data_IF_001495979733
#
_entry.id   IF_001495979733
#
_cell.length_a   1.000
_cell.length_b   1.000
_cell.length_c   1.000
_cell.angle_alpha   90.00
_cell.angle_beta   90.00
_cell.angle_gamma   90.00
#
_symmetry.space_group_name_H-M   'P 1'
#
loop_
_entity.id
_entity.type
_entity.pdbx_description
1 polymer ?
#
# COMPACT_ATOMS: atom_id res chain seq x y z
N UNK A 1 -29.16 -20.98 7.02
CA UNK A 1 -29.51 -22.55 6.75
C UNK A 1 -28.22 -22.96 7.35
N UNK A 2 -28.99 -23.83 8.54
CA UNK A 2 -28.32 -24.51 9.10
C UNK A 2 -28.33 -26.25 8.50
N UNK A 3 -28.04 -27.11 8.14
CA UNK A 3 -28.24 -28.51 8.21
C UNK A 3 -27.00 -29.54 9.32
N UNK A 4 -27.55 -30.24 10.25
CA UNK A 4 -27.35 -30.88 11.13
C UNK A 4 -26.97 -32.76 10.46
N UNK A 5 -25.73 -33.23 10.84
CA UNK A 5 -26.48 -34.61 11.53
C UNK A 5 -25.33 -35.45 11.93
N UNK A 6 -24.47 -35.95 12.59
CA UNK A 6 -24.89 -37.06 13.60
C UNK A 6 -25.14 -38.11 13.26
N UNK A 7 -24.19 -38.89 14.20
CA UNK A 7 -24.07 -40.25 14.60
C UNK A 7 -23.22 -40.64 15.67
N UNK A 8 -23.62 -41.17 17.10
CA UNK A 8 -22.70 -41.45 18.07
C UNK A 8 -22.89 -42.63 18.33
N UNK A 9 -22.57 -43.49 19.07
CA UNK A 9 -22.83 -44.76 20.01
C UNK A 9 -21.46 -45.42 19.72
N UNK A 10 -21.04 -46.37 21.04
CA UNK A 10 -21.60 -46.54 22.00
C UNK A 10 -19.99 -47.68 22.72
N UNK A 11 -19.74 -47.28 24.19
CA UNK A 11 -19.46 -47.92 25.21
C UNK A 11 -18.78 -49.69 24.76
N UNK A 12 -18.00 -50.27 25.68
CA UNK A 12 -18.13 -51.15 27.04
C UNK A 12 -16.40 -51.39 26.85
N UNK A 13 -15.76 -51.32 28.20
CA UNK A 13 -16.05 -52.09 29.41
C UNK A 13 -15.51 -53.48 29.22
N UNK A 14 -14.26 -54.28 29.53
CA UNK A 14 -13.80 -55.38 30.01
C UNK A 14 -12.62 -55.49 30.59
N UNK A 15 -12.61 -55.18 31.94
CA UNK A 15 -12.10 -56.19 32.88
C UNK A 15 -11.91 -57.59 32.72
N UNK A 16 -10.68 -58.47 32.77
CA UNK A 16 -10.23 -59.79 32.64
C UNK A 16 -9.39 -59.84 33.93
N UNK A 17 -9.85 -60.09 35.09
CA UNK A 17 -8.97 -60.62 35.80
C UNK A 17 -9.09 -61.91 36.26
N UNK A 18 -7.66 -63.01 35.81
CA UNK A 18 -7.68 -64.39 36.28
C UNK A 18 -6.59 -64.53 36.64
N UNK A 19 -6.04 -64.83 37.52
CA UNK A 19 -6.22 -66.29 38.21
C UNK A 19 -5.02 -67.20 37.78
N UNK A 20 -4.05 -67.04 39.03
CA UNK A 20 -3.01 -67.65 39.13
C UNK A 20 -3.11 -69.26 39.44
N UNK A 21 -2.62 -70.27 38.19
CA UNK A 21 -2.50 -71.72 38.65
C UNK A 21 -1.40 -71.98 38.60
N UNK A 22 -0.40 -72.40 39.60
CA UNK A 22 0.66 -73.30 39.85
C UNK A 22 0.40 -74.40 39.24
N UNK A 23 1.51 -74.89 38.00
CA UNK A 23 1.84 -76.31 37.50
C UNK A 23 2.75 -76.30 37.15
N UNK A 24 4.06 -77.59 38.30
CA UNK A 24 5.20 -77.58 38.66
C UNK A 24 5.28 -79.20 37.44
N UNK A 25 6.24 -79.75 37.13
CA UNK A 25 7.25 -79.96 36.32
C UNK A 25 6.28 -81.43 35.26
N UNK A 26 6.25 -81.59 34.26
CA UNK A 26 6.47 -83.40 33.55
C UNK A 26 8.34 -82.98 32.69
N UNK A 27 8.51 -83.57 33.41
CA UNK A 27 9.99 -84.38 32.87
C UNK A 27 9.84 -85.60 31.62
N UNK A 28 10.16 -85.21 30.32
CA UNK A 28 9.94 -85.86 29.34
C UNK A 28 11.41 -85.67 28.89
N UNK A 29 12.68 -86.65 28.38
CA UNK A 29 13.67 -86.65 27.86
C UNK A 29 13.88 -86.25 26.81
N UNK A 30 15.47 -86.06 26.33
CA UNK A 30 15.38 -84.69 25.22
C UNK A 30 15.81 -86.00 23.92
N UNK A 31 14.74 -85.45 23.24
CA UNK A 31 14.52 -86.35 21.64
C UNK A 31 15.24 -84.88 21.22
N UNK A 32 16.59 -85.25 20.31
CA UNK A 32 17.21 -84.48 19.45
C UNK A 32 16.52 -84.36 18.19
N UNK A 33 15.97 -83.19 17.80
CA UNK A 33 15.75 -83.19 16.24
C UNK A 33 16.70 -82.42 15.35
N UNK A 34 16.75 -82.10 14.18
CA UNK A 34 18.02 -81.94 13.27
C UNK A 34 17.92 -80.20 13.36
N UNK A 35 19.04 -79.48 13.24
CA UNK A 35 19.04 -77.82 13.44
C UNK A 35 18.73 -77.98 11.73
N UNK A 36 17.76 -76.94 12.14
CA UNK A 36 17.05 -75.94 10.87
C UNK A 36 18.16 -75.24 10.45
N UNK A 37 18.70 -74.89 9.48
CA UNK A 37 19.57 -74.12 8.93
C UNK A 37 19.28 -72.74 9.66
N UNK A 38 19.97 -72.00 10.26
CA UNK A 38 19.82 -70.77 10.89
C UNK A 38 19.58 -69.40 9.51
N UNK A 39 18.67 -68.72 9.37
CA UNK A 39 19.05 -67.62 8.25
C UNK A 39 20.31 -66.93 8.46
N UNK A 40 20.97 -66.77 7.47
CA UNK A 40 22.08 -66.54 6.51
C UNK A 40 21.88 -64.58 6.92
N UNK A 41 22.26 -64.22 8.02
CA UNK A 41 22.13 -62.57 7.86
C UNK A 41 23.12 -62.09 7.30
N UNK A 42 22.60 -62.02 5.81
CA UNK A 42 23.10 -61.19 5.03
C UNK A 42 23.20 -59.81 5.92
N UNK A 43 24.99 -59.50 6.30
CA UNK A 43 25.56 -57.88 6.73
C UNK A 43 24.87 -56.83 5.57
N UNK A 44 23.28 -56.49 6.58
CA UNK A 44 22.95 -55.17 6.08
C UNK A 44 23.96 -54.49 5.96
N UNK A 45 24.84 -53.40 4.95
CA UNK A 45 25.70 -52.53 5.16
C UNK A 45 25.32 -51.56 5.71
N UNK A 46 25.33 -51.15 6.61
CA UNK A 46 24.59 -49.85 7.41
C UNK A 46 26.05 -48.72 7.31
N UNK A 47 25.51 -47.71 7.05
CA UNK A 47 26.46 -46.61 6.41
C UNK A 47 25.89 -45.04 7.28
N UNK A 48 26.80 -44.25 7.40
CA UNK A 48 26.56 -43.23 8.00
C UNK A 48 26.27 -41.96 6.82
N UNK A 49 25.39 -41.48 7.30
CA UNK A 49 25.19 -40.24 6.44
C UNK A 49 25.09 -38.91 7.02
N UNK A 50 25.89 -37.86 6.45
CA UNK A 50 25.59 -37.04 6.88
C UNK A 50 25.03 -35.46 6.28
N UNK A 51 23.90 -35.12 7.49
CA UNK A 51 22.99 -33.99 6.52
C UNK A 51 23.74 -32.37 7.49
N UNK A 52 23.66 -31.39 6.69
CA UNK A 52 23.62 -30.11 7.37
C UNK A 52 22.68 -29.29 7.13
N UNK A 53 22.20 -28.99 8.79
CA UNK A 53 21.15 -27.71 8.40
C UNK A 53 21.25 -26.66 8.98
N UNK A 54 21.18 -25.57 8.92
CA UNK A 54 20.95 -24.14 9.29
C UNK A 54 20.37 -24.19 10.00
N UNK A 55 19.39 -23.80 11.15
CA UNK A 55 18.52 -23.07 11.96
C UNK A 55 18.56 -21.62 12.92
N UNK A 56 17.56 -21.57 13.07
CA UNK A 56 17.59 -19.73 13.47
C UNK A 56 17.28 -19.91 15.17
N UNK A 57 16.52 -21.06 15.42
CA UNK A 57 16.38 -21.77 16.89
C UNK A 57 16.41 -23.21 16.88
N UNK A 58 17.05 -23.80 18.39
CA UNK A 58 17.16 -25.46 18.52
C UNK A 58 15.91 -26.17 18.15
N UNK A 59 14.48 -24.91 18.79
CA UNK A 59 13.19 -25.25 18.31
C UNK A 59 12.14 -26.08 17.06
N UNK A 60 13.50 -25.77 16.26
CA UNK A 60 13.51 -25.34 14.79
C UNK A 60 13.36 -26.94 14.19
N UNK A 61 14.13 -27.76 14.66
CA UNK A 61 14.67 -29.13 14.60
C UNK A 61 13.87 -29.62 15.40
N UNK A 62 12.80 -30.38 14.28
CA UNK A 62 11.90 -31.50 14.32
C UNK A 62 12.40 -32.76 14.84
N UNK A 63 13.30 -33.38 14.70
CA UNK A 63 14.00 -34.58 14.91
C UNK A 63 14.46 -34.89 16.28
N UNK A 64 14.70 -35.87 17.09
CA UNK A 64 15.21 -36.12 18.13
C UNK A 64 16.50 -37.68 17.85
N UNK A 65 17.86 -37.80 18.44
CA UNK A 65 18.06 -38.54 18.73
C UNK A 65 17.94 -40.16 19.17
N UNK A 66 18.23 -40.84 18.14
CA UNK A 66 16.91 -42.26 17.95
C UNK A 66 16.08 -42.41 17.22
N UNK A 67 15.27 -40.83 16.73
CA UNK A 67 13.95 -40.98 15.90
C UNK A 67 14.70 -41.74 14.63
N UNK A 68 13.60 -42.31 13.93
CA UNK A 68 13.65 -43.05 12.92
C UNK A 68 13.06 -42.12 11.81
N UNK A 69 13.32 -41.68 10.90
CA UNK A 69 12.89 -40.80 9.74
C UNK A 69 12.87 -41.43 8.40
N UNK A 70 12.15 -41.63 7.35
CA UNK A 70 11.49 -41.59 6.24
C UNK A 70 12.08 -40.63 5.24
N UNK A 71 12.03 -41.13 3.77
CA UNK A 71 12.14 -39.76 2.88
C UNK A 71 11.30 -39.10 3.01
N UNK A 72 11.22 -37.87 2.97
CA UNK A 72 10.75 -36.58 2.92
C UNK A 72 10.28 -36.47 4.68
N UNK A 73 10.73 -37.09 5.47
CA UNK A 73 10.33 -36.31 6.63
C UNK A 73 11.03 -35.02 6.98
N UNK A 74 10.37 -34.30 7.89
CA UNK A 74 10.64 -32.93 8.35
C UNK A 74 11.98 -32.90 8.95
N UNK A 75 12.88 -32.28 8.58
CA UNK A 75 13.97 -32.39 9.76
C UNK A 75 14.18 -31.05 10.28
N UNK A 76 13.74 -29.33 9.39
CA UNK A 76 13.84 -28.52 9.98
C UNK A 76 12.21 -27.70 9.81
N UNK A 77 11.61 -26.94 10.23
CA UNK A 77 11.09 -25.92 10.35
C UNK A 77 10.85 -25.17 11.07
N UNK A 78 10.96 -23.56 10.19
CA UNK A 78 11.06 -22.36 10.61
C UNK A 78 9.58 -21.53 11.02
N UNK A 79 8.20 -22.09 12.24
CA UNK A 79 7.18 -21.75 12.16
C UNK A 79 6.89 -20.44 12.75
N UNK A 80 7.99 -19.81 13.27
CA UNK A 80 7.65 -18.54 14.25
C UNK A 80 8.70 -17.38 12.98
N UNK A 81 9.12 -17.45 12.15
CA UNK A 81 9.80 -17.05 10.89
C UNK A 81 8.83 -16.61 9.96
N UNK A 82 8.52 -17.79 9.49
CA UNK A 82 7.40 -17.88 8.51
C UNK A 82 6.03 -17.18 9.03
N UNK A 83 5.02 -16.90 10.25
CA UNK A 83 4.44 -16.46 10.81
C UNK A 83 4.64 -14.73 11.24
N UNK A 84 6.00 -14.48 11.31
CA UNK A 84 6.60 -13.20 11.12
C UNK A 84 6.38 -12.47 10.37
N UNK A 85 6.82 -13.53 8.56
CA UNK A 85 7.06 -12.73 7.73
C UNK A 85 5.13 -12.44 7.09
N UNK A 86 4.45 -13.36 7.46
CA UNK A 86 3.39 -13.51 7.08
C UNK A 86 2.65 -12.00 7.40
N UNK A 87 2.97 -11.66 9.29
CA UNK A 87 2.41 -11.04 9.69
C UNK A 87 2.87 -9.12 9.17
N UNK A 88 4.46 -9.34 8.86
CA UNK A 88 4.50 -8.02 7.92
C UNK A 88 4.18 -7.84 6.51
N UNK A 89 4.00 -9.28 5.50
CA UNK A 89 3.23 -8.98 4.63
C UNK A 89 1.68 -8.53 4.04
N UNK A 90 1.31 -8.55 5.77
CA UNK A 90 -0.35 -8.09 5.75
C UNK A 90 -0.19 -6.67 5.93
N UNK A 91 0.67 -6.41 6.69
CA UNK A 91 0.99 -5.06 7.03
C UNK A 91 1.23 -4.03 5.94
N UNK A 92 2.24 -5.13 4.98
CA UNK A 92 2.20 -4.27 3.76
C UNK A 92 1.28 -3.99 2.94
N UNK A 93 0.14 -5.28 2.97
CA UNK A 93 -0.62 -5.28 1.75
C UNK A 93 -1.46 -3.97 2.00
N UNK A 94 -1.33 -3.83 3.59
CA UNK A 94 -2.73 -3.33 3.98
C UNK A 94 -2.16 -1.73 3.72
N UNK A 95 -0.70 -1.27 4.28
CA UNK A 95 -0.23 -0.28 4.23
C UNK A 95 -0.54 0.10 2.38
N UNK A 96 -0.47 -0.80 1.39
CA UNK A 96 -0.45 -0.58 -0.19
C UNK A 96 -2.24 -0.31 -0.29
N UNK A 97 -2.87 -0.86 -0.07
CA UNK A 97 -4.63 -0.53 0.07
C UNK A 97 -4.99 0.75 0.22
N UNK A 98 -4.35 1.25 1.73
CA UNK A 98 -4.41 2.68 1.84
C UNK A 98 -4.24 3.84 0.91
N UNK A 99 -2.82 3.47 0.96
CA UNK A 99 -2.16 4.25 -0.20
C UNK A 99 -2.42 4.35 -1.66
N UNK A 100 -3.30 3.45 -2.02
CA UNK A 100 -3.61 3.35 -3.42
C UNK A 100 -4.98 3.72 -3.38
N UNK A 101 -5.64 4.44 -2.31
CA UNK A 101 -7.21 5.03 -2.53
C UNK A 101 -6.74 6.63 -3.42
N UNK A 102 -8.06 7.05 -4.55
CA UNK A 102 -7.46 7.61 -5.50
C UNK A 102 -7.63 8.86 -4.47
N UNK A 103 -6.86 10.30 -4.92
CA UNK A 103 -6.74 11.24 -4.39
C UNK A 103 -7.91 12.23 -5.22
N UNK A 104 -8.19 13.14 -4.24
CA UNK A 104 -9.37 13.65 -4.57
C UNK A 104 -9.33 14.69 -5.61
N UNK A 105 -10.18 14.70 -6.59
CA UNK A 105 -9.66 15.56 -7.80
C UNK A 105 -9.49 17.26 -7.08
N UNK A 106 -8.75 18.07 -8.22
CA UNK A 106 -9.00 19.60 -7.93
C UNK A 106 -9.88 20.25 -8.37
N UNK A 107 -10.78 20.85 -7.58
CA UNK A 107 -12.05 21.82 -8.57
C UNK A 107 -11.87 22.46 -9.33
N UNK A 108 -12.36 22.96 -10.71
CA UNK A 108 -12.28 23.51 -11.54
C UNK A 108 -12.57 25.02 -11.51
N UNK A 109 -11.52 25.95 -11.89
CA UNK A 109 -11.66 27.51 -11.85
C UNK A 109 -12.61 27.93 -12.99
N UNK A 110 -13.81 28.68 -12.30
CA UNK A 110 -14.34 28.95 -13.36
C UNK A 110 -14.18 30.48 -13.95
N UNK A 111 -14.40 30.85 -15.14
CA UNK A 111 -14.11 31.89 -15.83
C UNK A 111 -14.63 33.37 -15.21
N UNK A 112 -13.77 34.47 -14.79
CA UNK A 112 -14.60 35.40 -14.50
C UNK A 112 -15.62 36.04 -15.31
N UNK A 113 -17.14 36.78 -14.51
CA UNK A 113 -17.84 37.10 -15.00
C UNK A 113 -17.84 38.55 -15.04
N UNK A 114 -16.73 39.69 -16.05
CA UNK A 114 -16.41 40.21 -16.34
C UNK A 114 -17.82 41.56 -17.01
N UNK A 115 -18.75 40.84 -17.38
CA UNK A 115 -19.73 41.23 -18.23
C UNK A 115 -20.54 42.46 -17.60
N UNK A 116 -20.28 42.44 -16.15
CA UNK A 116 -21.02 44.02 -15.55
C UNK A 116 -20.10 44.75 -15.70
N UNK A 117 -18.65 44.42 -15.16
CA UNK A 117 -18.09 45.83 -15.34
C UNK A 117 -17.77 46.09 -16.85
N UNK A 118 -17.98 45.99 -17.78
CA UNK A 118 -17.98 45.89 -19.57
C UNK A 118 -18.83 46.62 -19.63
N UNK A 119 -20.52 46.32 -19.37
CA UNK A 119 -20.95 47.10 -19.43
C UNK A 119 -21.73 48.41 -18.48
N UNK A 120 -20.72 48.33 -17.25
CA UNK A 120 -20.53 49.58 -16.34
C UNK A 120 -19.76 50.85 -17.61
N UNK A 121 -18.60 50.12 -18.25
CA UNK A 121 -17.91 51.03 -18.85
C UNK A 121 -18.02 51.32 -19.85
N UNK A 122 -19.18 50.76 -20.93
CA UNK A 122 -19.93 51.00 -21.59
C UNK A 122 -20.74 51.86 -21.61
N UNK A 123 -21.66 52.58 -20.94
CA UNK A 123 -22.54 53.14 -20.09
C UNK A 123 -21.70 54.85 -19.71
N UNK A 124 -20.47 54.50 -19.07
CA UNK A 124 -19.78 55.80 -18.88
C UNK A 124 -19.26 56.16 -20.13
N UNK A 125 -18.96 55.96 -20.85
CA UNK A 125 -18.54 55.86 -22.22
C UNK A 125 -19.61 56.97 -22.89
N UNK A 126 -20.70 56.31 -22.98
CA UNK A 126 -21.71 56.52 -23.42
C UNK A 126 -22.15 58.38 -23.23
N UNK A 127 -22.06 57.81 -21.61
CA UNK A 127 -22.66 59.19 -20.83
C UNK A 127 -21.88 60.64 -21.21
N UNK A 128 -20.18 60.33 -21.18
CA UNK A 128 -19.29 61.23 -21.99
C UNK A 128 -19.77 61.82 -22.96
N UNK A 129 -19.91 60.63 -24.00
CA UNK A 129 -20.22 60.83 -25.43
C UNK A 129 -21.56 61.89 -25.87
N UNK A 130 -22.64 61.80 -25.00
CA UNK A 130 -23.65 62.52 -25.03
C UNK A 130 -23.54 63.84 -24.69
N UNK A 131 -22.70 64.06 -23.29
CA UNK A 131 -22.45 65.39 -22.63
C UNK A 131 -21.18 66.14 -24.13
N UNK A 132 -20.74 65.30 -24.15
CA UNK A 132 -19.85 65.77 -26.01
C UNK A 132 -20.67 66.68 -26.54
N UNK A 133 -20.80 65.63 -27.28
CA UNK A 133 -22.18 66.14 -28.57
C UNK A 133 -23.18 66.94 -27.75
N UNK A 134 -23.51 67.48 -26.23
CA UNK A 134 -24.41 68.62 -25.98
C UNK A 134 -23.68 69.59 -25.86
N UNK A 135 -22.19 69.85 -25.41
CA UNK A 135 -21.33 70.71 -25.66
C UNK A 135 -20.77 70.98 -27.49
N UNK A 136 -20.83 70.20 -27.98
CA UNK A 136 -20.77 70.44 -29.69
C UNK A 136 -21.91 70.89 -29.99
N UNK A 137 -23.14 70.59 -29.70
CA UNK A 137 -24.17 71.42 -30.45
C UNK A 137 -24.87 72.71 -29.58
N UNK A 138 -24.55 72.78 -28.54
CA UNK A 138 -25.28 74.14 -27.37
C UNK A 138 -23.67 75.42 -27.35
N UNK A 139 -22.59 75.23 -27.14
CA UNK A 139 -21.93 76.16 -27.11
C UNK A 139 -21.05 77.54 -27.77
N UNK A 140 -22.00 77.66 -28.98
CA UNK A 140 -21.73 78.76 -29.95
C UNK A 140 -22.26 80.25 -28.73
N UNK A 141 -21.32 81.22 -28.41
CA UNK A 141 -21.88 82.22 -27.55
C UNK A 141 -21.98 83.58 -29.05
N UNK A 142 -23.04 84.22 -28.70
CA UNK A 142 -22.81 84.89 -29.64
C UNK A 142 -22.07 86.32 -29.67
N UNK A 143 -21.32 86.27 -29.23
CA UNK A 143 -20.15 87.57 -28.71
C UNK A 143 -19.25 86.61 -28.20
N UNK A 144 -18.16 87.46 -29.28
CA UNK A 144 -16.79 86.79 -29.45
C UNK A 144 -15.96 87.57 -27.92
N UNK A 145 -15.92 88.58 -27.28
CA UNK A 145 -16.31 89.48 -26.37
C UNK A 145 -16.42 88.60 -25.27
N UNK A 146 -15.50 88.18 -24.10
CA UNK A 146 -16.12 87.84 -23.18
C UNK A 146 -16.87 88.50 -22.14
N UNK A 147 -16.45 89.65 -22.03
CA UNK A 147 -17.48 90.49 -21.16
C UNK A 147 -18.99 91.32 -21.90
N UNK A 148 -19.32 90.82 -22.67
CA UNK A 148 -20.83 91.39 -23.68
C UNK A 148 -21.46 89.62 -23.50
N UNK A 149 -20.50 88.63 -23.27
CA UNK A 149 -21.27 87.57 -23.12
C UNK A 149 -22.03 87.33 -21.65
N UNK A 150 -20.79 87.75 -20.88
CA UNK A 150 -21.17 87.48 -19.24
C UNK A 150 -22.36 88.31 -19.01
N UNK A 151 -22.65 89.51 -19.60
CA UNK A 151 -23.59 90.39 -19.43
C UNK A 151 -24.98 89.65 -20.07
N UNK A 152 -24.98 89.65 -21.12
CA UNK A 152 -25.91 89.48 -22.58
C UNK A 152 -26.24 87.75 -22.61
N UNK A 153 -25.63 86.80 -21.83
CA UNK A 153 -25.53 85.49 -22.17
C UNK A 153 -25.10 84.57 -20.96
N UNK A 154 -25.33 85.58 -19.37
CA UNK A 154 -25.18 84.66 -18.24
C UNK A 154 -25.31 83.51 -18.27
N UNK A 155 -26.49 83.40 -18.65
CA UNK A 155 -27.50 81.51 -18.64
C UNK A 155 -26.55 80.51 -19.60
N UNK A 156 -26.27 80.96 -20.53
CA UNK A 156 -25.65 80.01 -21.15
C UNK A 156 -24.10 80.09 -21.10
N UNK A 157 -23.30 80.66 -20.10
CA UNK A 157 -21.82 80.70 -19.47
C UNK A 157 -22.06 79.65 -18.51
N UNK A 158 -23.31 79.62 -17.03
CA UNK A 158 -23.12 78.89 -16.52
C UNK A 158 -24.02 77.57 -16.46
N UNK A 159 -24.64 77.24 -18.15
CA UNK A 159 -24.93 75.95 -18.62
C UNK A 159 -23.62 75.74 -19.11
N UNK A 160 -22.80 75.92 -19.60
CA UNK A 160 -21.53 75.39 -20.03
C UNK A 160 -20.30 75.09 -18.93
N UNK A 161 -20.38 75.77 -17.73
CA UNK A 161 -19.71 75.12 -16.78
C UNK A 161 -20.38 73.72 -16.54
N UNK A 162 -21.80 74.05 -16.25
CA UNK A 162 -22.46 72.89 -15.95
C UNK A 162 -21.89 71.64 -16.65
N UNK A 163 -22.12 71.59 -17.97
CA UNK A 163 -21.54 70.46 -19.04
C UNK A 163 -20.31 70.41 -19.01
N UNK A 164 -19.15 71.18 -18.59
CA UNK A 164 -17.70 70.66 -17.80
C UNK A 164 -17.61 70.41 -17.03
N UNK A 165 -18.19 70.82 -15.91
CA UNK A 165 -18.27 69.78 -14.52
C UNK A 165 -18.92 68.70 -14.72
N UNK A 166 -19.80 68.48 -15.62
CA UNK A 166 -20.45 67.23 -16.12
C UNK A 166 -19.60 66.67 -16.67
N UNK A 167 -18.62 66.84 -18.08
CA UNK A 167 -17.70 66.00 -18.90
C UNK A 167 -16.90 65.49 -17.80
N UNK A 168 -16.30 66.73 -16.62
CA UNK A 168 -15.39 66.29 -15.82
C UNK A 168 -15.60 64.86 -14.95
N UNK A 169 -17.28 64.93 -14.40
CA UNK A 169 -17.39 63.95 -13.65
C UNK A 169 -17.58 62.56 -13.92
N UNK A 170 -17.96 62.52 -15.76
CA UNK A 170 -18.62 61.26 -17.02
C UNK A 170 -16.95 60.60 -16.96
N UNK A 171 -15.49 61.62 -16.80
CA UNK A 171 -14.28 61.25 -17.14
C UNK A 171 -14.05 60.18 -15.75
N UNK A 172 -14.38 60.34 -14.80
CA UNK A 172 -14.09 60.29 -13.56
C UNK A 172 -14.39 59.14 -13.02
N UNK A 173 -15.76 58.82 -13.60
CA UNK A 173 -16.75 58.10 -13.52
C UNK A 173 -16.17 56.77 -14.92
N UNK A 174 -15.63 57.05 -15.92
CA UNK A 174 -15.17 55.84 -17.22
C UNK A 174 -13.81 56.14 -16.17
N UNK A 175 -13.03 56.11 -15.33
CA UNK A 175 -11.56 55.73 -14.72
C UNK A 175 -11.67 54.98 -13.48
N UNK A 176 -13.22 55.00 -13.14
CA UNK A 176 -13.27 54.38 -11.79
C UNK A 176 -14.06 52.94 -12.39
N UNK A 177 -14.57 53.15 -13.50
CA UNK A 177 -15.13 51.58 -14.03
C UNK A 177 -13.72 50.97 -14.93
N UNK A 178 -13.17 51.41 -15.35
CA UNK A 178 -11.68 50.96 -15.64
C UNK A 178 -10.94 50.31 -14.37
N UNK A 179 -10.75 51.08 -13.29
CA UNK A 179 -10.18 50.60 -12.31
C UNK A 179 -10.78 49.17 -11.80
N UNK A 180 -11.92 49.33 -11.49
CA UNK A 180 -12.81 47.71 -11.28
C UNK A 180 -12.73 47.40 -12.16
N UNK A 181 -12.78 47.31 -13.67
CA UNK A 181 -13.07 46.10 -14.81
C UNK A 181 -11.14 45.47 -14.39
N UNK A 182 -10.03 46.85 -13.84
CA UNK A 182 -8.61 45.93 -13.74
C UNK A 182 -8.70 45.58 -12.55
N UNK A 183 -9.34 45.62 -11.62
CA UNK A 183 -9.43 44.95 -10.18
C UNK A 183 -9.73 43.24 -10.21
N UNK A 184 -10.74 43.17 -10.89
CA UNK A 184 -11.38 42.02 -11.47
C UNK A 184 -11.12 41.30 -12.42
N UNK A 185 -10.28 41.88 -13.69
CA UNK A 185 -9.53 41.04 -14.51
C UNK A 185 -7.90 40.62 -13.34
N UNK A 186 -7.15 41.37 -12.65
CA UNK A 186 -6.08 40.93 -11.69
C UNK A 186 -6.57 40.09 -10.72
N UNK A 187 -7.65 40.40 -9.99
CA UNK A 187 -8.63 38.66 -8.62
C UNK A 187 -8.43 37.70 -9.44
N UNK A 188 -8.95 37.61 -11.02
CA UNK A 188 -9.32 36.32 -11.34
C UNK A 188 -7.14 35.95 -11.85
N UNK A 189 -6.76 36.86 -12.51
CA UNK A 189 -4.97 35.77 -12.56
C UNK A 189 -5.08 35.54 -11.80
N UNK A 190 -4.62 36.36 -10.01
CA UNK A 190 -4.40 35.51 -9.03
C UNK A 190 -5.15 34.46 -8.67
N UNK A 191 -6.19 34.25 -8.93
CA UNK A 191 -6.65 33.10 -8.22
C UNK A 191 -6.53 31.75 -9.69
N UNK A 192 -6.42 32.17 -10.60
CA UNK A 192 -5.71 31.49 -11.86
C UNK A 192 -3.99 30.72 -11.46
N UNK A 193 -3.60 31.37 -11.00
CA UNK A 193 -1.85 31.21 -10.23
C UNK A 193 -1.65 30.57 -9.40
N UNK A 194 -2.98 30.93 -8.51
CA UNK A 194 -3.16 29.83 -7.06
C UNK A 194 -3.77 28.23 -7.50
N UNK A 195 -4.57 28.23 -8.71
CA UNK A 195 -5.18 27.39 -9.24
C UNK A 195 -4.04 26.51 -9.99
N UNK A 196 -3.21 26.88 -10.75
CA UNK A 196 -1.73 26.67 -11.12
C UNK A 196 -0.79 25.86 -9.66
N UNK A 197 -0.97 26.77 -9.11
CA UNK A 197 -0.22 25.87 -8.31
C UNK A 197 -0.97 24.82 -7.27
N UNK A 198 -1.71 24.73 -7.13
CA UNK A 198 -2.37 23.85 -6.62
C UNK A 198 -2.56 22.56 -7.37
N UNK A 199 -2.42 22.45 -8.70
CA UNK A 199 -2.67 21.46 -9.76
C UNK A 199 -1.42 20.97 -10.10
N UNK A 200 -0.14 22.05 -9.68
CA UNK A 200 1.44 21.48 -9.94
C UNK A 200 1.52 20.73 -8.32
N UNK A 201 0.67 20.96 -7.49
CA UNK A 201 1.28 20.24 -6.07
C UNK A 201 -0.01 18.80 -6.40
N UNK A 202 -0.75 18.85 -7.03
CA UNK A 202 -1.41 17.63 -6.76
C UNK A 202 -0.69 16.48 -7.75
N UNK A 203 0.16 17.28 -8.76
CA UNK A 203 0.38 16.42 -10.09
C UNK A 203 1.77 15.86 -8.98
N UNK A 204 2.17 16.50 -8.48
CA UNK A 204 3.19 16.03 -7.12
C UNK A 204 2.82 14.98 -6.20
N UNK A 205 2.27 15.20 -5.31
CA UNK A 205 1.14 14.52 -4.43
C UNK A 205 0.98 12.70 -5.49
N UNK A 206 0.36 13.05 -6.73
CA UNK A 206 0.21 11.69 -7.07
C UNK A 206 1.06 10.78 -7.82
N UNK A 207 2.36 11.38 -8.11
CA UNK A 207 3.65 11.15 -8.20
C UNK A 207 4.71 10.53 -7.20
N UNK A 208 4.77 10.93 -6.39
CA UNK A 208 4.86 10.77 -4.84
C UNK A 208 4.08 9.04 -4.39
N UNK A 209 2.79 8.97 -4.76
CA UNK A 209 2.13 7.99 -3.94
C UNK A 209 2.51 7.12 -5.14
N UNK A 210 2.81 7.03 -6.38
CA UNK A 210 3.04 6.12 -7.29
C UNK A 210 4.52 5.61 -7.23
N UNK A 211 5.46 6.34 -6.56
CA UNK A 211 6.68 6.46 -6.36
C UNK A 211 6.57 5.42 -5.03
N UNK A 212 5.50 5.88 -3.83
CA UNK A 212 5.79 5.45 -2.89
C UNK A 212 5.12 3.85 -3.05
N UNK A 213 4.03 3.44 -3.73
CA UNK A 213 3.25 2.21 -4.26
C UNK A 213 4.71 1.59 -4.28
N UNK A 214 5.25 1.88 -5.34
CA UNK A 214 5.85 1.04 -6.22
C UNK A 214 7.05 -0.04 -5.57
N UNK A 215 7.72 1.60 -4.52
CA UNK A 215 8.45 1.50 -3.31
C UNK A 215 7.82 -0.26 -2.40
N UNK A 216 6.63 -0.23 -2.12
CA UNK A 216 6.11 -1.18 -1.26
C UNK A 216 5.81 -2.49 -1.84
N UNK A 217 5.04 -1.80 -3.05
CA UNK A 217 5.30 -3.66 -4.09
C UNK A 217 6.37 -4.29 -4.48
N UNK A 218 7.93 -3.76 -4.13
CA UNK A 218 8.79 -4.10 -4.65
C UNK A 218 9.45 -5.09 -2.63
N UNK A 219 9.50 -4.14 -1.94
CA UNK A 219 9.24 -4.95 -0.73
C UNK A 219 8.71 -6.37 -0.13
N UNK A 220 7.50 -6.04 -0.40
CA UNK A 220 6.32 -6.95 -0.98
C UNK A 220 6.67 -8.05 -1.31
N UNK A 221 7.34 -8.12 -3.05
CA UNK A 221 7.78 -8.84 -3.58
C UNK A 221 8.91 -9.58 -2.72
N UNK A 222 10.10 -8.69 -2.49
CA UNK A 222 11.22 -9.41 -2.17
C UNK A 222 10.53 -9.80 -0.29
N UNK A 223 9.71 -9.28 0.44
CA UNK A 223 9.01 -10.64 1.68
C UNK A 223 8.71 -11.96 1.39
N UNK A 224 7.84 -12.15 0.22
CA UNK A 224 7.20 -12.96 -0.56
C UNK A 224 8.38 -14.11 -0.81
N UNK A 225 9.98 -13.54 -1.58
CA UNK A 225 10.67 -13.83 -1.98
C UNK A 225 11.48 -15.28 -0.36
N UNK A 226 11.48 -13.88 0.23
CA UNK A 226 12.06 -14.74 1.77
C UNK A 226 10.83 -15.54 2.31
N UNK A 227 10.00 -15.26 2.50
CA UNK A 227 8.81 -16.60 2.21
C UNK A 227 8.81 -17.94 1.92
N UNK A 228 9.06 -17.42 0.54
CA UNK A 228 9.05 -18.88 -0.25
C UNK A 228 10.59 -19.56 -0.23
N UNK A 229 11.98 -18.60 0.37
CA UNK A 229 13.15 -19.16 0.82
C UNK A 229 12.77 -19.75 2.21
N UNK A 230 12.41 -19.44 3.53
CA UNK A 230 12.33 -19.60 4.74
C UNK A 230 11.91 -21.50 4.09
N UNK A 231 11.85 -22.00 3.68
CA UNK A 231 12.19 -23.50 3.43
C UNK A 231 11.78 -24.44 4.75
N UNK A 232 10.98 -25.68 4.63
CA UNK A 232 11.10 -27.09 5.23
C UNK A 232 12.23 -27.70 4.28
N UNK A 233 13.09 -28.02 5.51
CA UNK A 233 14.11 -29.01 5.16
C UNK A 233 13.85 -30.48 5.07
N UNK A 234 13.57 -31.17 4.26
CA UNK A 234 13.32 -32.91 4.77
C UNK A 234 14.57 -33.56 4.50
N UNK A 235 14.27 -34.94 4.72
CA UNK A 235 15.20 -36.06 4.47
C UNK A 235 14.75 -36.72 3.48
N UNK A 236 16.54 -36.91 2.59
CA UNK A 236 16.49 -37.53 1.38
C UNK A 236 16.29 -38.78 1.36
N UNK A 237 16.75 -39.27 2.93
CA UNK A 237 17.12 -40.44 3.28
C UNK A 237 16.42 -41.10 4.25
N UNK A 238 15.85 -42.56 4.35
CA UNK A 238 15.23 -43.17 5.43
C UNK A 238 16.74 -43.95 6.04
N UNK A 239 16.15 -43.49 7.37
CA UNK A 239 17.46 -43.91 8.56
C UNK A 239 17.18 -43.85 10.08
N UNK A 240 18.28 -44.38 10.78
CA UNK A 240 17.82 -43.99 12.12
C UNK A 240 18.67 -42.41 12.68
N UNK A 241 18.51 -41.65 13.50
CA UNK A 241 19.29 -40.47 14.19
C UNK A 241 19.88 -41.02 14.92
N UNK A 242 21.48 -41.09 14.65
CA UNK A 242 22.56 -41.77 15.57
C UNK A 242 23.29 -40.45 16.13
N UNK A 243 23.32 -39.27 15.60
CA UNK A 243 23.59 -37.95 15.74
C UNK A 243 23.47 -36.86 15.52
N UNK A 244 23.13 -35.44 16.74
CA UNK A 244 22.93 -34.45 16.65
C UNK A 244 24.03 -33.37 17.26
N UNK A 245 24.89 -32.72 16.09
CA UNK A 245 25.45 -31.97 16.68
C UNK A 245 25.87 -30.67 16.19
N UNK A 246 25.67 -29.68 17.18
CA UNK A 246 26.13 -28.13 16.81
C UNK A 246 27.62 -27.70 16.22
N UNK A 247 27.52 -27.95 14.77
CA UNK A 247 29.25 -27.30 14.37
C UNK A 247 29.48 -25.81 15.22
N UNK A 248 28.55 -25.03 14.28
CA UNK A 248 28.76 -23.66 14.46
C UNK A 248 27.21 -22.70 15.00
N UNK A 249 27.76 -21.74 15.68
CA UNK A 249 26.68 -20.80 16.40
C UNK A 249 27.61 -19.40 15.51
N UNK A 250 27.19 -18.52 14.46
CA UNK A 250 27.45 -17.15 14.19
C UNK A 250 26.14 -16.42 14.30
N UNK A 251 26.21 -15.40 14.84
CA UNK A 251 25.31 -14.60 14.38
C UNK A 251 23.48 -14.80 15.63
N UNK A 252 22.38 -15.02 14.20
CA UNK A 252 20.99 -15.94 14.88
C UNK A 252 21.09 -17.15 13.99
N UNK A 253 22.29 -17.72 13.47
CA UNK A 253 22.27 -18.88 12.67
C UNK A 253 23.19 -20.21 13.44
N UNK A 254 22.50 -21.57 13.81
CA UNK A 254 22.97 -22.01 14.29
C UNK A 254 23.21 -23.44 13.29
N UNK A 255 24.25 -23.97 13.06
CA UNK A 255 24.55 -25.11 11.83
C UNK A 255 24.58 -26.73 12.89
N UNK A 256 23.96 -27.36 12.44
CA UNK A 256 23.61 -28.58 12.74
C UNK A 256 24.22 -29.57 11.94
N UNK A 257 25.11 -30.74 12.42
CA UNK A 257 24.79 -31.83 11.74
C UNK A 257 24.53 -32.80 12.44
N UNK A 258 23.55 -33.67 11.44
CA UNK A 258 22.77 -34.86 11.87
C UNK A 258 23.45 -36.03 10.89
N UNK A 259 24.00 -37.21 11.85
CA UNK A 259 24.34 -38.17 10.98
C UNK A 259 22.97 -39.00 11.46
N UNK A 260 22.96 -39.89 10.61
CA UNK A 260 22.03 -40.79 10.09
C UNK A 260 22.64 -41.98 9.92
N UNK A 261 22.16 -43.38 10.37
CA UNK A 261 22.76 -44.66 10.13
C UNK A 261 21.53 -44.99 9.12
N UNK A 262 22.00 -45.14 7.71
CA UNK A 262 21.15 -45.69 6.49
C UNK A 262 21.02 -47.22 6.66
N UNK A 263 20.26 -48.13 6.30
CA UNK A 263 20.48 -48.88 6.14
C UNK A 263 20.09 -49.47 4.70
N UNK A 264 21.88 -49.87 3.64
CA UNK A 264 21.60 -49.62 2.58
C UNK A 264 19.94 -51.24 2.25
N UNK A 265 18.93 -51.04 1.60
CA UNK A 265 18.29 -51.39 1.16
C UNK A 265 18.02 -51.91 -0.26
N UNK A 266 19.46 -52.01 -0.91
CA UNK A 266 19.51 -52.97 -2.42
C UNK A 266 18.89 -53.59 -2.71
N UNK A 267 17.09 -53.48 -2.60
CA UNK A 267 16.17 -54.42 -3.12
C UNK A 267 15.46 -53.26 -3.57
N UNK A 268 14.98 -52.67 -4.86
CA UNK A 268 14.34 -52.08 -5.76
C UNK A 268 14.52 -52.92 -7.24
N UNK A 269 13.73 -53.44 -7.18
CA UNK A 269 13.71 -54.34 -8.74
C UNK A 269 11.61 -53.38 -8.54
#
# INVERSE_FOLDING_TARGET
>A
MSIYNLIGWLALLGIVIGASTAFRPQTSPPQKQPLLPSPVYSPSTSYYHKITATLTSLEDLKIKVGDRIQPDTIITEHPTERQELATKQQQLEAKITQLSLPIPPISPLFPPNLASEEIALRQAKLKLEQITQKMNTGSSLKFKQPELSAIFESDKIEQLNQLQDQQHNARLEIEAAIARLDEAKSRYEQQLDEYKLRLAEYQTRLQRQQDELILLQNQLKTLRDQQHNTGIVRSPYSGKVHRIKVIKQQDQNITVEIILVVRDDSNYD
#
